data_IF_112334696792
#
_entry.id   IF_112334696792
#
_cell.length_a   1.000
_cell.length_b   1.000
_cell.length_c   1.000
_cell.angle_alpha   90.00
_cell.angle_beta   90.00
_cell.angle_gamma   90.00
#
_symmetry.space_group_name_H-M   'P 1'
#
loop_
_entity.id
_entity.type
_entity.pdbx_description
1 polymer ?
#
# COMPACT_ATOMS: atom_id res chain seq x y z
N UNK A 1 24.56 -22.13 27.31
CA UNK A 1 23.73 -21.04 27.03
C UNK A 1 24.44 -20.10 26.65
N UNK A 2 23.59 -19.09 25.94
CA UNK A 2 23.94 -18.24 24.67
C UNK A 2 24.07 -17.09 26.16
N UNK A 3 25.20 -16.75 26.59
CA UNK A 3 25.10 -15.35 27.26
C UNK A 3 24.99 -14.13 26.81
N UNK A 4 24.05 -13.42 27.02
CA UNK A 4 23.33 -12.37 25.83
C UNK A 4 23.78 -10.91 26.93
N UNK A 5 24.55 -9.98 26.61
CA UNK A 5 24.87 -8.99 27.24
C UNK A 5 23.78 -8.38 27.15
N UNK A 6 23.89 -7.74 28.69
CA UNK A 6 22.66 -7.14 29.35
C UNK A 6 22.24 -5.53 28.60
N UNK A 7 23.17 -5.09 27.52
CA UNK A 7 22.85 -4.23 26.91
C UNK A 7 21.92 -4.23 25.09
N UNK A 8 21.97 -5.18 24.99
CA UNK A 8 21.34 -6.40 23.80
C UNK A 8 19.81 -6.78 24.77
N UNK A 9 19.81 -7.04 25.46
CA UNK A 9 18.67 -7.58 26.94
C UNK A 9 18.07 -5.97 26.61
N UNK A 10 18.21 -5.23 27.01
CA UNK A 10 17.69 -3.65 27.44
C UNK A 10 17.24 -3.02 25.76
N UNK A 11 17.92 -3.39 24.87
CA UNK A 11 17.68 -2.79 23.12
C UNK A 11 16.52 -3.78 22.93
N UNK A 12 16.27 -4.97 23.05
CA UNK A 12 15.57 -6.28 22.75
C UNK A 12 14.42 -5.62 23.41
N UNK A 13 14.09 -5.28 24.65
CA UNK A 13 13.22 -4.83 25.68
C UNK A 13 12.37 -3.54 25.05
N UNK A 14 13.26 -2.96 24.28
CA UNK A 14 12.68 -1.60 24.13
C UNK A 14 12.06 -1.82 22.90
N UNK A 15 12.57 -2.25 22.14
CA UNK A 15 12.16 -2.67 20.86
C UNK A 15 10.62 -3.66 20.66
N UNK A 16 10.93 -4.38 21.37
CA UNK A 16 9.20 -5.23 21.55
C UNK A 16 8.59 -4.91 22.41
N UNK A 17 8.42 -3.51 23.06
CA UNK A 17 7.53 -2.63 24.01
C UNK A 17 6.06 -2.08 22.73
N UNK A 18 5.24 -2.44 23.67
CA UNK A 18 3.85 -2.09 22.98
C UNK A 18 3.88 -0.33 23.21
N UNK A 19 4.66 0.07 24.33
CA UNK A 19 4.61 1.44 24.60
C UNK A 19 5.81 2.28 24.33
N UNK A 20 6.68 2.11 23.70
CA UNK A 20 7.69 2.29 23.75
C UNK A 20 7.98 3.41 22.42
N UNK A 21 8.39 4.35 22.53
CA UNK A 21 8.64 5.79 21.39
C UNK A 21 8.86 4.78 20.42
N UNK A 22 9.69 4.26 20.08
CA UNK A 22 10.33 3.09 19.08
C UNK A 22 10.02 1.72 19.37
N UNK A 23 8.95 1.61 19.87
CA UNK A 23 8.97 -0.08 20.52
C UNK A 23 8.40 -0.74 18.73
N UNK A 24 7.46 -1.94 19.64
CA UNK A 24 7.28 -3.04 18.58
C UNK A 24 6.44 -2.24 17.37
N UNK A 25 5.33 -1.25 17.28
CA UNK A 25 5.37 -0.87 15.96
C UNK A 25 6.05 -0.36 14.92
N UNK A 26 7.36 -0.01 15.66
CA UNK A 26 8.37 0.75 14.40
C UNK A 26 9.03 -0.63 13.83
N UNK A 27 9.57 -1.76 14.40
CA UNK A 27 9.78 -2.85 14.55
C UNK A 27 9.01 -3.80 13.64
N UNK A 28 7.95 -3.55 13.58
CA UNK A 28 6.87 -4.52 12.84
C UNK A 28 7.00 -3.72 11.47
N UNK A 29 6.75 -2.45 11.40
CA UNK A 29 6.53 -1.66 10.22
C UNK A 29 8.28 -2.17 9.71
N UNK A 30 9.35 -1.98 10.26
CA UNK A 30 10.60 -2.18 9.22
C UNK A 30 10.51 -3.82 8.85
N UNK A 31 10.29 -4.34 9.62
CA UNK A 31 10.02 -5.95 9.03
C UNK A 31 9.18 -6.30 7.64
N UNK A 32 8.04 -5.70 7.98
CA UNK A 32 7.31 -5.70 6.86
C UNK A 32 7.87 -4.90 5.06
N UNK A 33 8.39 -3.37 6.01
CA UNK A 33 9.15 -2.30 4.89
C UNK A 33 10.38 -3.64 4.12
N UNK A 34 11.01 -4.17 5.05
CA UNK A 34 12.20 -5.25 4.36
C UNK A 34 11.63 -6.53 3.50
N UNK A 35 10.57 -7.07 4.16
CA UNK A 35 10.08 -8.14 3.65
C UNK A 35 9.19 -7.87 2.20
N UNK A 36 8.72 -6.73 1.92
CA UNK A 36 8.12 -6.64 0.46
C UNK A 36 9.65 -5.76 -0.05
N UNK A 37 10.13 -5.10 0.13
CA UNK A 37 11.52 -4.43 -0.54
C UNK A 37 11.80 -5.88 -0.99
N UNK A 38 12.29 -7.00 -0.10
CA UNK A 38 12.66 -8.83 -0.86
C UNK A 38 12.00 -8.98 -1.97
N UNK A 39 10.77 -9.25 -1.50
CA UNK A 39 9.98 -9.77 -2.66
C UNK A 39 9.46 -8.74 -3.63
N UNK A 40 9.38 -7.52 -3.54
CA UNK A 40 9.31 -6.38 -4.72
C UNK A 40 10.46 -6.78 -5.68
N UNK A 41 12.05 -6.77 -5.18
CA UNK A 41 13.26 -7.07 -5.81
C UNK A 41 13.03 -8.27 -6.60
N UNK A 42 12.66 -9.42 -5.75
CA UNK A 42 12.24 -10.82 -6.41
C UNK A 42 11.44 -10.58 -7.77
N UNK A 43 10.59 -9.90 -7.69
CA UNK A 43 9.47 -9.84 -9.01
C UNK A 43 10.34 -8.95 -10.15
N UNK A 44 10.89 -7.69 -9.55
CA UNK A 44 11.54 -7.11 -10.31
C UNK A 44 12.92 -7.66 -11.30
N UNK A 45 13.23 -8.43 -10.35
CA UNK A 45 14.82 -9.15 -11.20
C UNK A 45 13.92 -10.09 -11.87
N UNK A 46 13.11 -10.84 -11.45
CA UNK A 46 12.67 -11.95 -12.40
C UNK A 46 11.94 -11.16 -13.92
N UNK A 47 11.50 -9.86 -13.67
CA UNK A 47 10.69 -9.04 -14.95
C UNK A 47 11.89 -9.08 -15.70
N UNK A 48 13.41 -8.20 -14.95
CA UNK A 48 14.20 -7.90 -15.96
C UNK A 48 14.87 -8.87 -16.53
N UNK A 49 14.62 -10.22 -15.71
CA UNK A 49 15.49 -11.35 -16.64
C UNK A 49 15.01 -12.13 -17.53
N UNK A 50 13.60 -11.22 -17.65
CA UNK A 50 12.73 -12.23 -18.72
C UNK A 50 12.28 -14.03 -18.31
N UNK A 51 12.34 -13.72 -17.02
CA UNK A 51 11.93 -15.31 -16.42
C UNK A 51 10.91 -15.79 -16.52
N UNK A 52 10.39 -16.87 -16.17
CA UNK A 52 8.93 -17.62 -17.08
C UNK A 52 7.51 -17.14 -16.21
N UNK A 53 8.10 -16.10 -15.02
CA UNK A 53 7.10 -15.31 -15.06
C UNK A 53 6.59 -14.27 -15.73
N UNK A 54 6.99 -13.98 -16.80
CA UNK A 54 7.18 -12.85 -17.94
C UNK A 54 6.28 -13.50 -19.54
N UNK A 55 6.41 -14.98 -19.29
CA UNK A 55 5.57 -15.70 -20.33
C UNK A 55 4.20 -16.02 -19.79
N UNK A 56 4.10 -16.55 -18.35
CA UNK A 56 2.80 -16.59 -17.90
C UNK A 56 2.07 -15.15 -17.72
N UNK A 57 2.69 -14.11 -17.55
CA UNK A 57 2.04 -12.94 -17.92
C UNK A 57 1.55 -12.37 -19.30
N UNK A 58 2.09 -13.08 -20.07
CA UNK A 58 1.79 -12.79 -21.99
C UNK A 58 0.57 -13.75 -21.79
N UNK A 59 0.23 -14.87 -21.67
CA UNK A 59 -0.05 -16.18 -21.93
C UNK A 59 -1.82 -15.44 -20.68
N UNK A 60 -1.48 -14.88 -19.67
CA UNK A 60 -3.14 -14.47 -18.98
C UNK A 60 -3.28 -13.19 -19.85
N UNK A 61 -2.50 -12.16 -19.94
CA UNK A 61 -2.88 -11.23 -20.51
C UNK A 61 -3.26 -11.03 -22.07
N UNK A 62 -3.43 -12.04 -22.73
CA UNK A 62 -3.92 -13.01 -24.16
C UNK A 62 -5.29 -13.30 -23.94
N UNK A 63 -5.10 -14.27 -22.88
CA UNK A 63 -6.42 -14.79 -22.39
C UNK A 63 -7.63 -13.75 -21.98
N UNK A 64 -7.22 -12.71 -20.97
CA UNK A 64 -7.85 -12.15 -20.94
C UNK A 64 -8.67 -10.74 -21.28
N UNK A 65 -7.70 -10.90 -22.56
CA UNK A 65 -7.55 -9.57 -23.85
C UNK A 65 -9.15 -9.73 -24.54
N UNK A 66 -9.11 -11.82 -24.81
CA UNK A 66 -9.85 -12.46 -25.78
C UNK A 66 -11.37 -12.42 -25.07
N UNK A 67 -11.41 -12.05 -23.36
CA UNK A 67 -12.26 -12.72 -23.24
C UNK A 67 -12.96 -11.04 -22.89
N UNK A 68 -12.19 -10.12 -22.71
CA UNK A 68 -13.19 -9.12 -22.39
C UNK A 68 -13.52 -8.05 -23.60
N UNK A 69 -13.14 -8.98 -25.20
CA UNK A 69 -13.67 -8.14 -26.07
C UNK A 69 -15.06 -9.22 -26.55
N UNK A 70 -15.43 -10.14 -25.81
CA UNK A 70 -16.13 -10.79 -25.97
C UNK A 70 -17.91 -10.11 -25.33
N UNK A 71 -17.44 -10.12 -23.31
CA UNK A 71 -17.63 -9.43 -22.88
C UNK A 71 -17.79 -7.92 -22.37
N UNK A 72 -18.92 -7.31 -23.49
CA UNK A 72 -19.41 -6.02 -23.36
C UNK A 72 -19.74 -4.88 -21.78
N UNK A 73 -20.72 -6.22 -20.96
CA UNK A 73 -21.15 -5.32 -19.72
C UNK A 73 -19.86 -5.23 -18.38
N UNK A 74 -19.20 -6.59 -18.37
CA UNK A 74 -17.93 -6.42 -17.67
C UNK A 74 -16.75 -5.56 -17.78
N UNK A 75 -16.81 -5.78 -19.24
CA UNK A 75 -15.45 -4.31 -19.43
C UNK A 75 -16.38 -3.05 -19.16
N UNK A 76 -17.63 -2.98 -19.59
CA UNK A 76 -18.00 -1.46 -19.10
C UNK A 76 -17.77 -1.30 -17.48
N UNK A 77 -18.05 -2.31 -16.80
CA UNK A 77 -18.43 -1.77 -15.28
C UNK A 77 -17.25 -1.52 -14.85
N UNK A 78 -15.83 -2.70 -15.67
CA UNK A 78 -14.82 -2.74 -15.16
C UNK A 78 -13.79 -1.16 -15.65
N UNK A 79 -14.40 -0.57 -17.13
CA UNK A 79 -14.09 0.98 -17.55
C UNK A 79 -14.63 1.75 -16.28
N UNK A 80 -15.79 1.37 -15.80
CA UNK A 80 -16.25 2.56 -14.79
C UNK A 80 -15.44 2.98 -13.61
N UNK A 81 -14.97 1.49 -13.42
CA UNK A 81 -14.32 1.16 -11.82
C UNK A 81 -12.94 1.71 -12.01
N UNK A 82 -12.33 1.54 -13.64
CA UNK A 82 -10.59 2.25 -13.20
C UNK A 82 -10.57 3.77 -13.60
N UNK A 83 -11.97 4.11 -14.11
CA UNK A 83 -12.02 5.78 -13.91
C UNK A 83 -12.13 6.15 -13.09
N UNK A 84 -12.87 5.61 -12.20
CA UNK A 84 -13.09 6.15 -10.90
C UNK A 84 -11.87 6.47 -9.81
N UNK A 85 -11.15 5.25 -10.03
CA UNK A 85 -9.77 5.49 -9.54
C UNK A 85 -8.09 5.36 -10.33
N UNK A 86 -8.76 6.29 -11.43
CA UNK A 86 -7.60 7.30 -12.17
C UNK A 86 -7.07 8.39 -11.04
N UNK A 87 -5.87 8.82 -11.49
CA UNK A 87 -4.77 9.94 -10.39
C UNK A 87 -5.92 10.80 -9.88
N UNK A 88 -6.95 10.81 -10.45
CA UNK A 88 -7.84 12.35 -10.25
C UNK A 88 -8.62 12.04 -9.18
N UNK A 89 -9.46 10.86 -9.69
CA UNK A 89 -10.29 9.96 -8.80
C UNK A 89 -9.71 9.67 -7.24
N UNK A 90 -9.10 9.32 -7.15
CA UNK A 90 -8.13 8.36 -6.26
C UNK A 90 -7.73 9.77 -5.08
N UNK A 91 -7.28 10.70 -6.03
CA UNK A 91 -7.00 12.28 -4.80
C UNK A 91 -8.05 12.33 -4.49
N UNK A 92 -9.18 12.79 -4.91
CA UNK A 92 -10.48 13.17 -4.92
C UNK A 92 -11.21 12.37 -3.63
N UNK A 93 -10.83 11.34 -3.87
CA UNK A 93 -11.27 10.45 -2.72
C UNK A 93 -10.49 11.11 -1.43
N UNK A 94 -9.40 10.92 -1.79
CA UNK A 94 -7.97 11.09 -0.97
C UNK A 94 -8.27 12.76 0.34
N UNK A 95 -8.75 13.21 -0.76
CA UNK A 95 -9.08 14.65 -0.26
C UNK A 95 -9.99 15.15 0.37
N UNK A 96 -11.19 14.43 -0.08
CA UNK A 96 -12.79 13.80 0.91
C UNK A 96 -12.65 13.27 2.68
N UNK A 97 -11.86 12.01 2.27
CA UNK A 97 -11.60 11.77 3.52
C UNK A 97 -10.93 12.38 4.58
N UNK A 98 -9.55 13.21 3.71
CA UNK A 98 -8.81 14.29 4.35
C UNK A 98 -9.76 15.09 5.00
N UNK A 99 -10.37 15.87 4.53
CA UNK A 99 -11.17 16.49 4.84
C UNK A 99 -12.20 16.24 6.21
N UNK A 100 -12.73 14.93 5.76
CA UNK A 100 -13.74 14.38 7.13
C UNK A 100 -13.00 14.17 8.36
N UNK A 101 -11.77 13.29 8.21
CA UNK A 101 -11.03 12.88 9.65
C UNK A 101 -10.95 14.42 9.95
N UNK A 102 -10.19 15.98 9.10
CA UNK A 102 -9.88 17.12 10.09
C UNK A 102 -11.16 17.54 10.43
N UNK A 103 -12.36 17.68 9.77
CA UNK A 103 -13.78 17.50 10.99
C UNK A 103 -13.95 16.97 12.31
N UNK A 104 -13.65 15.47 11.97
CA UNK A 104 -13.77 15.02 13.34
C UNK A 104 -12.29 15.05 14.28
N UNK A 105 -11.78 15.75 13.96
CA UNK A 105 -10.61 16.22 15.42
C UNK A 105 -9.32 15.45 15.07
N UNK A 106 -9.15 14.30 14.02
CA UNK A 106 -8.24 13.69 13.54
C UNK A 106 -7.54 14.62 12.31
N UNK A 107 -6.06 15.07 13.09
CA UNK A 107 -5.09 15.77 12.65
C UNK A 107 -3.50 14.38 12.00
N UNK A 108 -3.50 13.51 12.85
CA UNK A 108 -2.49 12.37 12.04
C UNK A 108 -2.53 11.32 11.09
N UNK A 109 -3.95 11.15 11.04
CA UNK A 109 -4.35 10.34 9.78
C UNK A 109 -4.83 11.44 8.14
N UNK A 110 -5.39 12.25 8.19
CA UNK A 110 -5.03 13.35 7.49
C UNK A 110 -3.24 13.60 6.50
N UNK A 111 -2.46 13.27 7.73
CA UNK A 111 -0.63 13.74 7.40
C UNK A 111 -0.88 12.48 6.65
N UNK A 112 -0.93 11.34 7.43
CA UNK A 112 -0.77 10.00 6.95
C UNK A 112 -1.40 9.96 5.30
N UNK A 113 -2.66 9.82 5.44
CA UNK A 113 -3.54 9.65 3.80
C UNK A 113 -2.27 10.94 2.68
N UNK A 114 -2.17 12.17 3.14
CA UNK A 114 -1.48 13.32 2.02
C UNK A 114 0.59 12.38 1.79
N UNK A 115 0.90 11.65 2.94
CA UNK A 115 2.18 11.36 2.65
C UNK A 115 1.91 9.91 1.81
N UNK A 116 0.63 8.95 2.18
CA UNK A 116 0.65 7.56 1.97
C UNK A 116 0.29 7.81 0.25
N UNK A 117 -0.79 8.80 0.02
CA UNK A 117 -1.49 8.45 -1.47
C UNK A 117 -0.57 9.10 -2.25
N UNK A 118 -0.50 10.76 -2.19
CA UNK A 118 0.36 11.04 -3.30
C UNK A 118 1.67 10.78 -3.35
N UNK A 119 2.46 10.72 -1.86
CA UNK A 119 3.48 10.06 -1.93
C UNK A 119 4.07 8.69 -2.10
N UNK A 120 2.95 8.02 -2.27
CA UNK A 120 3.43 6.59 -2.97
C UNK A 120 3.15 6.76 -4.49
N UNK A 121 1.99 7.39 -4.70
CA UNK A 121 1.99 8.01 -6.38
C UNK A 121 3.26 8.25 -7.00
N UNK A 122 4.26 9.11 -6.45
CA UNK A 122 5.23 9.58 -7.34
C UNK A 122 6.68 8.55 -6.85
N UNK A 123 6.67 7.54 -5.95
CA UNK A 123 7.67 6.69 -5.38
C UNK A 123 7.07 5.58 -6.63
N UNK A 124 6.08 5.22 -6.85
CA UNK A 124 5.24 4.26 -8.39
C UNK A 124 6.25 4.92 -9.82
N UNK A 125 6.15 6.14 -10.03
CA UNK A 125 6.03 7.15 -10.72
C UNK A 125 7.46 7.26 -11.12
N UNK A 126 8.85 7.07 -9.96
CA UNK A 126 10.18 7.00 -9.87
C UNK A 126 10.51 5.20 -10.65
N UNK A 127 9.87 4.49 -9.66
CA UNK A 127 10.04 2.82 -9.93
C UNK A 127 9.75 2.31 -11.57
N UNK A 128 8.33 3.78 -12.41
CA UNK A 128 8.24 3.56 -13.31
C UNK A 128 9.20 3.85 -14.60
N UNK A 129 9.44 4.72 -14.59
CA UNK A 129 10.78 5.20 -15.11
C UNK A 129 12.12 4.57 -14.82
N UNK A 130 12.50 3.67 -13.67
CA UNK A 130 13.55 2.76 -13.41
C UNK A 130 13.63 1.76 -14.21
N UNK A 131 12.38 0.97 -14.60
CA UNK A 131 11.75 0.05 -15.03
C UNK A 131 11.77 -0.18 -16.52
N UNK A 132 11.05 1.03 -16.94
CA UNK A 132 10.76 1.27 -18.51
C UNK A 132 10.07 -0.19 -19.22
N UNK A 133 9.73 -1.02 -18.54
CA UNK A 133 8.47 -1.28 -18.93
C UNK A 133 7.76 -1.83 -20.25
N UNK A 134 7.62 -2.16 -20.80
CA UNK A 134 6.27 -2.19 -22.07
C UNK A 134 5.07 -2.05 -21.89
N UNK A 135 4.43 -2.54 -21.85
CA UNK A 135 2.70 -2.69 -21.25
C UNK A 135 2.44 -4.18 -22.37
N UNK A 136 1.30 -4.56 -22.14
CA UNK A 136 0.53 -5.78 -23.16
C UNK A 136 0.42 -5.13 -24.59
N UNK A 137 0.70 -5.28 -25.40
CA UNK A 137 0.28 -4.94 -26.84
C UNK A 137 -0.36 -6.32 -27.52
N UNK A 138 -1.42 -5.68 -28.09
CA UNK A 138 -2.64 -5.94 -28.74
C UNK A 138 -3.13 -5.29 -29.75
N UNK A 139 -3.50 -5.56 -30.78
CA UNK A 139 -3.91 -5.06 -32.41
C UNK A 139 -4.96 -4.39 -32.04
N UNK A 140 -5.78 -4.67 -31.21
CA UNK A 140 -7.31 -3.98 -31.03
C UNK A 140 -6.87 -3.29 -29.30
N UNK A 141 -6.43 -2.50 -28.59
CA UNK A 141 -5.75 -2.27 -27.93
C UNK A 141 -7.79 -1.68 -27.04
N UNK A 142 -7.80 -2.07 -25.63
CA UNK A 142 -9.02 -1.70 -25.16
C UNK A 142 -8.80 -0.44 -24.47
N UNK A 143 -7.86 0.11 -23.96
CA UNK A 143 -7.36 1.44 -23.41
C UNK A 143 -5.67 1.54 -24.38
N UNK A 144 -5.38 3.05 -24.42
CA UNK A 144 -4.35 3.24 -25.27
C UNK A 144 -3.53 4.22 -23.95
N UNK A 145 -2.37 3.84 -23.41
CA UNK A 145 -1.25 3.57 -22.69
C UNK A 145 -0.11 3.83 -23.02
N UNK A 146 -0.13 5.66 -22.52
CA UNK A 146 1.67 6.29 -23.33
C UNK A 146 2.70 5.59 -21.93
N UNK A 147 2.61 5.97 -20.95
CA UNK A 147 3.24 5.43 -19.79
C UNK A 147 3.58 3.50 -19.63
N UNK A 148 4.89 3.76 -18.84
CA UNK A 148 5.59 2.02 -18.43
C UNK A 148 4.44 1.40 -17.80
N UNK A 149 4.56 0.41 -18.17
CA UNK A 149 3.57 -0.86 -17.48
C UNK A 149 4.16 -1.02 -15.85
N UNK A 150 5.33 -1.55 -15.36
CA UNK A 150 6.05 -2.03 -14.06
C UNK A 150 6.32 -0.93 -13.21
N UNK A 151 5.83 -0.49 -12.13
CA UNK A 151 4.35 -1.24 -11.44
C UNK A 151 3.61 -0.93 -11.67
N UNK A 152 1.83 -1.58 -11.63
CA UNK A 152 0.74 -0.66 -11.93
C UNK A 152 0.34 0.63 -11.03
N UNK A 153 0.54 1.61 -11.45
CA UNK A 153 -0.12 2.95 -10.53
C UNK A 153 -1.19 2.69 -9.52
N UNK A 154 -2.38 2.22 -10.76
CA UNK A 154 -4.02 2.17 -10.01
C UNK A 154 -4.08 1.06 -8.59
N UNK A 155 -2.97 0.26 -9.04
CA UNK A 155 -2.83 -0.86 -7.70
C UNK A 155 -2.26 -0.53 -6.29
N UNK A 156 -0.93 -0.13 -6.66
CA UNK A 156 -0.20 0.49 -5.49
C UNK A 156 -0.97 1.98 -5.22
N UNK A 157 -1.89 2.42 -5.82
CA UNK A 157 -3.01 3.71 -5.14
C UNK A 157 -4.15 3.71 -3.99
N UNK A 158 -4.62 1.97 -5.13
CA UNK A 158 -5.56 1.63 -3.96
C UNK A 158 -4.85 0.89 -2.80
N UNK A 159 -4.37 0.42 -2.70
CA UNK A 159 -3.36 -0.76 -1.67
C UNK A 159 -2.71 0.40 -0.49
N UNK A 160 -2.61 1.38 -1.26
CA UNK A 160 -2.22 2.22 -0.07
C UNK A 160 -3.56 3.14 0.80
N UNK A 161 -4.40 3.57 -0.37
CA UNK A 161 -5.64 4.47 0.11
C UNK A 161 -6.79 3.20 1.00
N UNK A 162 -7.15 2.11 0.17
CA UNK A 162 -7.79 1.63 1.56
C UNK A 162 -7.35 0.48 2.16
N UNK A 163 -5.84 0.64 2.23
CA UNK A 163 -4.96 -0.36 3.86
C UNK A 163 -4.84 0.53 4.55
N UNK A 164 -4.76 1.76 4.03
CA UNK A 164 -4.76 3.23 5.24
C UNK A 164 -6.18 3.18 5.66
N UNK A 165 -7.43 3.53 5.63
CA UNK A 165 -8.58 3.50 5.36
C UNK A 165 -8.89 2.26 6.56
N UNK A 166 -8.64 0.95 6.12
CA UNK A 166 -8.58 -0.49 6.84
C UNK A 166 -8.09 -0.14 8.31
N UNK A 167 -6.60 0.14 8.43
CA UNK A 167 -6.11 0.42 9.43
C UNK A 167 -6.83 1.67 10.59
N UNK A 168 -7.64 2.66 9.59
CA UNK A 168 -8.07 3.74 10.61
C UNK A 168 -9.52 2.73 11.51
N UNK A 169 -10.37 2.33 10.05
CA UNK A 169 -11.10 2.26 10.97
C UNK A 169 -11.24 0.86 11.97
N UNK A 170 -10.35 -0.42 11.56
CA UNK A 170 -9.85 -1.26 12.19
C UNK A 170 -9.43 -0.39 13.98
N UNK A 171 -8.84 0.52 13.66
CA UNK A 171 -8.17 1.12 15.17
C UNK A 171 -9.46 1.46 16.13
N UNK A 172 -10.63 1.91 15.14
CA UNK A 172 -11.75 2.31 15.89
C UNK A 172 -12.75 1.38 16.04
N UNK A 173 -12.56 0.43 16.02
CA UNK A 173 -13.24 -0.85 16.39
C UNK A 173 -13.64 -1.54 17.56
N UNK A 174 -14.81 -1.47 18.26
CA UNK A 174 -15.01 -2.25 19.43
C UNK A 174 -14.78 -3.68 19.02
N UNK A 175 -15.22 -4.19 18.35
CA UNK A 175 -15.50 -6.08 17.61
C UNK A 175 -14.66 -6.38 17.44
N UNK A 176 -14.39 -7.64 17.14
CA UNK A 176 -13.25 -8.30 16.21
C UNK A 176 -13.97 -8.27 15.00
N UNK A 177 -14.77 -8.19 14.30
CA UNK A 177 -15.45 -8.41 13.27
C UNK A 177 -15.32 -6.81 12.91
N UNK A 178 -15.96 -5.88 13.39
CA UNK A 178 -15.03 -4.48 12.95
C UNK A 178 -13.64 -3.99 12.77
N UNK A 179 -12.68 -4.67 13.13
CA UNK A 179 -11.35 -5.22 12.84
C UNK A 179 -11.01 -5.83 11.70
N UNK A 180 -11.57 -6.79 11.78
CA UNK A 180 -11.25 -7.47 10.40
C UNK A 180 -11.91 -7.45 8.95
N UNK A 181 -13.44 -6.78 9.13
CA UNK A 181 -14.09 -6.64 7.73
C UNK A 181 -13.25 -5.20 6.76
N UNK A 182 -13.26 -4.02 7.90
CA UNK A 182 -12.28 -3.56 6.70
C UNK A 182 -11.42 -3.66 6.29
N UNK A 183 -10.23 -4.29 6.36
CA UNK A 183 -9.10 -5.58 5.61
C UNK A 183 -9.80 -6.50 4.97
N UNK A 184 -10.72 -6.90 4.79
CA UNK A 184 -11.42 -7.79 3.73
C UNK A 184 -12.07 -6.81 2.66
N UNK A 185 -12.92 -6.05 2.98
CA UNK A 185 -13.42 -4.94 2.17
C UNK A 185 -12.30 -4.23 1.35
N UNK A 186 -10.97 -3.68 1.89
CA UNK A 186 -9.83 -2.91 1.38
C UNK A 186 -9.94 -3.82 0.02
N UNK A 187 -9.06 -5.59 0.80
CA UNK A 187 -8.84 -6.57 0.06
C UNK A 187 -9.30 -6.69 -1.71
N UNK A 188 -10.94 -6.86 -1.07
CA UNK A 188 -11.63 -6.91 -2.47
C UNK A 188 -11.79 -5.94 -3.36
N UNK A 189 -11.47 -4.58 -2.69
CA UNK A 189 -11.68 -3.48 -4.03
C UNK A 189 -10.37 -3.24 -4.43
N UNK A 190 -9.24 -3.83 -3.67
CA UNK A 190 -8.15 -3.62 -4.58
C UNK A 190 -7.78 -4.97 -5.54
N UNK A 191 -8.29 -5.78 -5.15
CA UNK A 191 -8.43 -7.28 -6.43
C UNK A 191 -9.28 -6.96 -7.43
N UNK A 192 -11.00 -6.05 -6.87
CA UNK A 192 -11.37 -5.58 -8.21
C UNK A 192 -10.55 -4.55 -9.28
N UNK A 193 -9.51 -3.54 -8.35
CA UNK A 193 -8.77 -2.91 -9.49
C UNK A 193 -7.44 -3.13 -9.82
N UNK A 194 -7.27 -4.28 -9.35
CA UNK A 194 -5.76 -4.53 -9.76
C UNK A 194 -6.57 -5.75 -11.31
N UNK A 195 -7.68 -6.64 -11.11
CA UNK A 195 -8.27 -7.42 -11.77
C UNK A 195 -8.73 -6.32 -13.17
N UNK A 196 -9.43 -5.29 -12.48
CA UNK A 196 -10.31 -4.09 -13.93
C UNK A 196 -8.69 -4.07 -15.08
N UNK A 197 -6.96 -3.68 -14.35
CA UNK A 197 -6.23 -3.37 -14.89
C UNK A 197 -5.57 -4.68 -15.99
N UNK A 198 -5.63 -6.02 -15.85
CA UNK A 198 -5.35 -6.90 -16.64
C UNK A 198 -6.38 -7.36 -17.38
N UNK A 199 -7.58 -7.24 -16.78
CA UNK A 199 -8.92 -7.24 -17.67
C UNK A 199 -8.91 -6.31 -18.86
N UNK A 200 -8.40 -5.17 -18.51
CA UNK A 200 -8.58 -3.73 -19.73
C UNK A 200 -6.91 -3.92 -20.24
N UNK A 201 -6.35 -5.28 -20.58
CA UNK A 201 -5.17 -5.27 -21.19
C UNK A 201 -3.95 -4.00 -20.83
N UNK A 202 -4.26 -3.56 -19.26
CA UNK A 202 -3.10 -2.38 -19.09
C UNK A 202 -1.86 -2.52 -18.47
N UNK A 203 -1.84 -3.56 -17.89
CA UNK A 203 -0.72 -4.07 -17.02
C UNK A 203 -0.83 -5.94 -16.94
N UNK A 204 0.25 -6.57 -16.63
CA UNK A 204 0.79 -7.84 -16.34
C UNK A 204 0.84 -8.08 -15.04
N UNK A 205 0.15 -9.29 -14.80
CA UNK A 205 0.30 -10.28 -13.20
C UNK A 205 1.40 -9.67 -12.72
N UNK A 206 2.59 -9.74 -13.03
CA UNK A 206 3.59 -9.53 -12.30
C UNK A 206 3.62 -8.00 -11.65
N UNK A 207 2.82 -6.88 -13.06
CA UNK A 207 3.06 -5.62 -12.41
C UNK A 207 1.89 -5.29 -11.32
N UNK A 208 0.69 -6.10 -11.23
CA UNK A 208 0.06 -5.75 -10.07
C UNK A 208 0.77 -6.56 -8.70
N UNK A 209 1.61 -7.33 -8.64
CA UNK A 209 1.83 -7.96 -7.52
C UNK A 209 3.11 -7.08 -6.85
N UNK A 210 4.12 -6.82 -7.77
CA UNK A 210 4.73 -5.81 -7.97
C UNK A 210 3.96 -4.51 -6.99
N UNK A 211 2.65 -4.12 -7.41
CA UNK A 211 2.21 -2.32 -7.00
C UNK A 211 2.14 -2.50 -5.81
N UNK A 212 1.51 -3.83 -5.79
CA UNK A 212 0.77 -4.43 -4.04
C UNK A 212 1.46 -4.26 -2.90
N UNK A 213 2.75 -5.23 -3.26
CA UNK A 213 3.95 -5.06 -2.62
C UNK A 213 4.63 -3.97 -1.98
N UNK A 214 4.81 -2.75 -3.13
CA UNK A 214 5.11 -1.74 -2.91
C UNK A 214 4.28 -0.98 -2.61
N UNK A 215 2.89 -0.83 -2.54
CA UNK A 215 1.70 -0.36 -1.48
C UNK A 215 1.78 -0.74 -0.28
N UNK A 216 2.07 -1.92 0.22
CA UNK A 216 1.83 -2.56 1.58
C UNK A 216 3.53 -2.01 2.09
N UNK A 217 4.52 -1.77 1.41
CA UNK A 217 5.71 -1.61 2.57
C UNK A 217 5.71 0.10 2.27
N UNK A 218 5.42 0.87 1.57
CA UNK A 218 5.18 2.53 1.64
C UNK A 218 4.07 2.79 2.65
N UNK A 219 2.93 1.85 2.65
CA UNK A 219 1.71 2.14 3.85
C UNK A 219 2.44 1.73 5.27
N UNK A 220 3.50 0.57 5.50
CA UNK A 220 3.93 0.25 6.72
C UNK A 220 5.44 1.92 7.45
N UNK A 221 5.66 2.11 6.16
CA UNK A 221 6.80 3.58 6.57
C UNK A 221 5.43 4.31 7.23
N UNK A 222 4.37 4.72 5.98
CA UNK A 222 3.70 5.64 6.08
C UNK A 222 2.88 5.66 8.36
N UNK A 223 2.03 4.46 7.97
CA UNK A 223 1.43 4.07 9.36
C UNK A 223 2.81 4.12 10.84
N UNK A 224 4.27 4.04 10.57
CA UNK A 224 5.06 3.31 11.44
C UNK A 224 5.55 5.09 11.71
N UNK A 225 5.73 5.96 10.66
CA UNK A 225 6.07 7.27 11.31
C UNK A 225 4.90 8.00 11.84
N UNK A 226 3.78 8.02 11.21
CA UNK A 226 2.59 8.52 11.96
C UNK A 226 2.60 8.19 13.36
N UNK A 227 2.61 6.84 13.54
CA UNK A 227 2.30 6.39 14.89
C UNK A 227 3.25 6.83 15.71
N UNK A 228 5.11 7.20 15.12
CA UNK A 228 6.00 7.13 16.26
C UNK A 228 6.06 8.89 16.36
N UNK A 229 5.44 9.83 15.71
CA UNK A 229 5.08 11.07 15.37
C UNK A 229 3.99 11.42 16.70
N UNK A 230 3.04 10.62 16.37
CA UNK A 230 2.06 10.67 17.44
C UNK A 230 2.10 10.60 19.13
N UNK A 231 3.19 9.56 19.30
CA UNK A 231 3.91 8.94 20.68
C UNK A 231 4.81 9.95 21.03
N UNK A 232 5.73 10.95 20.40
CA UNK A 232 6.14 11.76 20.48
C UNK A 232 5.50 12.85 21.34
N UNK A 233 4.93 13.24 20.36
CA UNK A 233 3.71 14.44 21.16
C UNK A 233 3.25 14.31 22.02
N UNK A 234 2.73 13.17 22.34
CA UNK A 234 1.89 12.78 23.64
C UNK A 234 2.97 12.86 24.56
N UNK A 235 4.28 12.05 24.70
CA UNK A 235 5.41 11.73 25.34
C UNK A 235 5.89 13.75 26.04
N UNK A 236 5.84 14.27 24.84
CA UNK A 236 6.18 15.82 24.87
C UNK A 236 5.36 16.41 25.90
N UNK A 237 3.68 16.39 25.74
CA UNK A 237 3.05 17.00 26.50
C UNK A 237 2.91 16.65 27.55
N UNK A 238 3.06 15.40 28.15
CA UNK A 238 2.95 14.59 29.50
C UNK A 238 4.64 15.42 30.19
N UNK A 239 5.59 15.64 29.90
CA UNK A 239 6.97 16.77 30.50
C UNK A 239 6.48 17.85 30.57
N UNK A 240 5.70 18.62 29.70
CA UNK A 240 5.44 19.44 30.18
C UNK A 240 4.47 20.05 31.22
N UNK A 241 3.54 18.90 30.94
CA UNK A 241 2.78 19.20 32.58
C UNK A 241 2.73 18.67 33.54
N UNK A 242 4.27 18.42 33.49
CA UNK A 242 5.08 17.63 34.70
C UNK A 242 4.27 16.28 35.61
N UNK A 243 3.49 15.56 34.51
CA UNK A 243 3.92 14.50 34.53
C UNK A 243 5.09 13.86 34.46
N UNK A 244 5.21 12.42 35.80
CA UNK A 244 6.23 11.76 35.81
C UNK A 244 6.65 10.87 34.21
N UNK A 245 7.44 10.25 33.85
CA UNK A 245 7.64 9.56 32.63
C UNK A 245 7.17 8.26 33.24
N UNK A 246 6.03 7.53 32.29
CA UNK A 246 6.29 5.72 32.85
C UNK A 246 7.69 5.22 32.65
N UNK A 247 7.74 4.27 33.82
CA UNK A 247 8.50 3.83 34.42
C UNK A 247 8.93 2.52 32.72
N UNK A 248 9.61 2.47 32.24
CA UNK A 248 10.34 1.97 31.39
C UNK A 248 10.39 0.61 32.43
N UNK A 249 9.89 -0.38 32.34
CA UNK A 249 10.36 -1.45 32.98
C UNK A 249 11.25 -2.15 31.75
#
# INVERSE_FOLDING_TARGET
MINVSPRLQRFAAARFSPEGQFGLHLTIGVVLLLGAMAVFARIAGAVVAGAPITQLDAEIAMWLHLHARQDTLLRSALLVLTHLHSTPGVLTIAFCVGVWLLKRGHRYWPMALVAAVPGGMLLNVALKHTFERARPHFEEPILSLTTYSFPSGHTMAATVLYGLLACYAARHARTWLGRVLPFVLAAIMVGAIAFSRMYLGAHYLSDILAAFVEGCGWLAVCISAAATLNRRRAARQRRRQGAAPPQEF
#
